data_IF_947591491918
#
_entry.id   IF_947591491918
#
_cell.length_a   1.000
_cell.length_b   1.000
_cell.length_c   1.000
_cell.angle_alpha   90.00
_cell.angle_beta   90.00
_cell.angle_gamma   90.00
#
_symmetry.space_group_name_H-M   'P 1'
#
loop_
_entity.id
_entity.type
_entity.pdbx_description
1 polymer ?
#
# COMPACT_ATOMS: atom_id res chain seq x y z
N UNK A 1 -3.94 17.72 -0.71
CA UNK A 1 -2.55 17.20 -0.67
C UNK A 1 -2.62 15.59 -0.12
N UNK A 2 -3.48 14.93 -0.89
CA UNK A 2 -2.21 13.87 -1.81
C UNK A 2 -3.15 13.35 -3.25
N UNK A 3 -2.52 14.14 -4.49
CA UNK A 3 -3.38 14.01 -5.48
C UNK A 3 -2.20 13.03 -6.95
N UNK A 4 -1.18 12.62 -6.16
CA UNK A 4 -0.29 12.37 -7.30
C UNK A 4 -0.28 10.82 -7.55
N UNK A 5 -0.83 9.43 -7.31
CA UNK A 5 -0.35 8.09 -7.64
C UNK A 5 -0.88 7.59 -9.01
N UNK A 6 -1.17 8.41 -9.89
CA UNK A 6 -2.28 8.16 -10.89
C UNK A 6 -1.39 8.16 -12.34
N UNK A 7 0.21 8.60 -12.52
CA UNK A 7 0.85 8.68 -13.34
C UNK A 7 1.26 7.35 -14.07
N UNK A 8 0.39 6.98 -14.88
CA UNK A 8 1.02 6.13 -15.79
C UNK A 8 2.33 6.93 -16.50
N UNK A 9 3.48 6.59 -16.45
CA UNK A 9 4.82 6.76 -17.30
C UNK A 9 5.04 5.88 -18.33
N UNK A 10 5.14 6.14 -19.31
CA UNK A 10 5.24 5.43 -20.28
C UNK A 10 7.03 5.25 -20.78
N UNK A 11 7.60 4.27 -20.53
CA UNK A 11 9.24 4.69 -20.83
C UNK A 11 8.94 4.02 -21.81
N UNK A 12 10.06 4.78 -23.03
CA UNK A 12 10.54 4.85 -24.56
C UNK A 12 12.24 4.55 -23.66
N UNK A 13 12.78 3.39 -24.25
CA UNK A 13 14.19 2.53 -23.97
C UNK A 13 14.90 3.38 -25.60
N UNK A 14 16.31 4.37 -24.84
CA UNK A 14 17.07 5.35 -25.65
C UNK A 14 18.40 4.11 -25.32
N UNK A 15 19.20 4.04 -26.44
CA UNK A 15 20.01 3.04 -26.80
C UNK A 15 21.34 3.40 -26.35
N UNK A 16 21.93 2.53 -26.23
CA UNK A 16 23.01 1.79 -26.08
C UNK A 16 24.52 2.52 -25.70
N UNK A 17 25.44 1.69 -24.43
CA UNK A 17 26.58 1.43 -24.65
C UNK A 17 26.35 -0.11 -24.11
N UNK A 18 27.54 -0.66 -24.99
CA UNK A 18 28.08 -2.51 -25.02
C UNK A 18 29.06 -2.38 -24.05
N UNK A 19 28.94 -3.29 -23.34
CA UNK A 19 30.42 -4.34 -22.62
C UNK A 19 29.84 -5.98 -22.50
N UNK A 20 30.15 -6.82 -22.66
CA UNK A 20 30.06 -8.23 -22.78
C UNK A 20 29.93 -8.78 -22.21
N UNK A 21 28.39 -8.95 -21.25
CA UNK A 21 28.14 -9.50 -20.10
C UNK A 21 27.15 -10.26 -20.66
N UNK A 22 27.30 -11.69 -21.00
CA UNK A 22 26.46 -13.04 -21.17
C UNK A 22 24.86 -12.55 -21.46
N UNK A 23 24.14 -12.42 -22.07
CA UNK A 23 22.59 -12.31 -23.26
C UNK A 23 22.14 -13.28 -22.24
N UNK A 24 21.33 -13.14 -21.03
CA UNK A 24 20.16 -13.52 -20.34
C UNK A 24 19.65 -11.97 -19.98
N UNK A 25 19.33 -11.00 -20.74
CA UNK A 25 17.74 -10.38 -20.40
C UNK A 25 17.05 -10.85 -19.84
N UNK A 26 16.68 -11.63 -18.64
CA UNK A 26 15.96 -12.64 -17.68
C UNK A 26 14.71 -11.50 -17.38
N UNK A 27 13.21 -12.11 -17.72
CA UNK A 27 12.13 -11.87 -17.28
C UNK A 27 12.51 -12.02 -15.50
N UNK A 28 12.07 -10.72 -15.23
CA UNK A 28 11.94 -10.77 -14.12
C UNK A 28 11.53 -12.25 -13.25
N UNK A 29 12.30 -12.37 -11.97
CA UNK A 29 11.78 -13.65 -10.85
C UNK A 29 10.33 -13.33 -11.09
N UNK A 30 9.22 -14.59 -11.45
CA UNK A 30 8.08 -14.86 -11.09
C UNK A 30 7.77 -14.94 -10.48
N UNK A 31 8.41 -15.17 -9.04
CA UNK A 31 7.87 -15.25 -7.59
C UNK A 31 8.56 -14.23 -6.96
N UNK A 32 8.51 -12.53 -7.62
CA UNK A 32 8.86 -11.87 -7.06
C UNK A 32 7.14 -11.16 -7.05
N UNK A 33 6.81 -10.21 -5.97
CA UNK A 33 5.91 -9.80 -6.08
C UNK A 33 6.45 -7.80 -5.96
N UNK A 34 5.18 -7.41 -7.47
CA UNK A 34 5.36 -5.96 -7.71
C UNK A 34 4.73 -5.65 -7.16
N UNK A 35 3.71 -6.00 -6.72
CA UNK A 35 2.58 -4.97 -6.37
C UNK A 35 1.51 -5.63 -5.43
N UNK A 36 1.01 -5.47 -4.47
CA UNK A 36 -0.23 -6.34 -3.74
C UNK A 36 -1.64 -5.41 -3.99
N UNK A 37 -2.26 -6.14 -3.90
CA UNK A 37 -4.07 -5.40 -4.45
C UNK A 37 -5.03 -6.19 -3.28
N UNK A 38 -5.63 -4.93 -2.96
CA UNK A 38 -6.68 -5.15 -2.04
C UNK A 38 -7.50 -4.76 -2.82
N UNK A 39 -8.79 -5.83 -2.80
CA UNK A 39 -10.55 -5.34 -3.65
C UNK A 39 -11.46 -5.46 -2.41
N UNK A 40 -12.17 -4.28 -2.03
CA UNK A 40 -12.94 -4.18 -1.06
C UNK A 40 -14.34 -4.87 -1.61
N UNK A 41 -15.15 -5.39 -1.00
CA UNK A 41 -16.49 -5.54 -1.34
C UNK A 41 -17.64 -4.34 -1.60
N UNK A 42 -16.98 -3.29 -1.88
CA UNK A 42 -17.92 -1.68 -2.17
C UNK A 42 -17.77 -1.56 -2.80
N UNK A 43 -18.83 -0.68 -3.46
CA UNK A 43 -18.59 -0.25 -5.02
C UNK A 43 -17.85 1.63 -4.28
N UNK A 44 -17.02 2.20 -4.97
CA UNK A 44 -16.85 3.64 -5.06
C UNK A 44 -17.12 4.48 -5.37
N UNK A 45 -18.15 5.32 -4.91
CA UNK A 45 -19.44 6.74 -5.37
C UNK A 45 -20.15 6.61 -4.54
N UNK A 46 -20.52 6.51 -3.55
CA UNK A 46 -21.28 7.10 -2.32
C UNK A 46 -20.83 7.34 -1.09
N UNK A 47 -19.42 7.06 -0.74
CA UNK A 47 -18.53 6.77 0.43
C UNK A 47 -17.24 7.82 0.61
N UNK A 48 -17.32 9.08 -0.30
CA UNK A 48 -16.44 10.06 -0.41
C UNK A 48 -15.78 10.29 1.19
N UNK A 49 -16.56 10.43 1.74
CA UNK A 49 -16.90 10.70 3.14
C UNK A 49 -17.65 10.39 4.27
N UNK A 50 -18.29 9.42 4.13
CA UNK A 50 -19.36 8.98 4.78
C UNK A 50 -20.05 7.42 4.88
N UNK A 51 -19.23 6.45 4.77
CA UNK A 51 -19.97 5.50 6.02
C UNK A 51 -19.55 4.23 6.84
N UNK A 52 -19.23 4.80 7.64
CA UNK A 52 -19.88 4.31 9.29
C UNK A 52 -21.55 4.47 9.19
N UNK A 53 -21.75 4.08 8.55
CA UNK A 53 -23.33 3.56 9.05
C UNK A 53 -23.95 1.98 8.38
N UNK A 54 -22.88 1.08 8.65
CA UNK A 54 -22.64 0.06 8.74
C UNK A 54 -22.93 -1.23 10.07
N UNK A 55 -23.98 -0.02 10.91
CA UNK A 55 -24.33 -0.73 12.15
C UNK A 55 -26.06 -0.68 12.23
N UNK A 56 -26.15 0.11 11.50
CA UNK A 56 -28.11 -0.03 11.14
C UNK A 56 -28.79 0.03 9.86
N UNK A 57 -28.25 0.40 8.99
CA UNK A 57 -28.63 -0.40 7.08
C UNK A 57 -28.64 -1.44 7.07
N UNK A 58 -29.68 -2.36 7.39
CA UNK A 58 -29.73 -3.84 7.01
C UNK A 58 -29.72 -4.08 5.45
N UNK A 59 -28.61 -3.84 4.53
CA UNK A 59 -28.00 -4.66 3.53
C UNK A 59 -26.64 -4.59 3.14
N UNK A 60 -25.69 -3.78 3.38
CA UNK A 60 -24.58 -3.39 2.41
C UNK A 60 -23.96 -5.24 2.95
N UNK A 61 -23.03 -5.84 2.93
CA UNK A 61 -22.11 -6.90 2.69
C UNK A 61 -21.12 -6.84 3.77
N UNK A 62 -20.81 -7.66 4.81
CA UNK A 62 -19.69 -8.08 5.64
C UNK A 62 -18.34 -7.30 5.00
N UNK A 63 -17.38 -6.66 4.80
CA UNK A 63 -16.37 -6.22 4.58
C UNK A 63 -14.85 -6.75 5.44
N UNK A 64 -14.42 -7.85 5.94
CA UNK A 64 -13.24 -7.73 6.37
C UNK A 64 -12.25 -6.87 6.30
N UNK A 65 -11.90 -6.78 4.69
CA UNK A 65 -10.69 -5.91 4.57
C UNK A 65 -10.51 -4.46 4.72
N UNK A 66 -11.98 -3.75 5.14
CA UNK A 66 -12.59 -2.25 4.89
C UNK A 66 -12.23 -2.32 6.70
N UNK A 67 -12.70 -3.32 7.29
CA UNK A 67 -12.73 -3.71 8.94
C UNK A 67 -11.14 -3.77 9.42
N UNK A 68 -10.32 -4.10 8.47
CA UNK A 68 -8.80 -4.15 8.76
C UNK A 68 -8.36 -2.53 8.40
N UNK A 69 -8.72 -2.28 7.47
CA UNK A 69 -7.86 -1.33 6.72
C UNK A 69 -8.65 0.12 7.51
N UNK A 70 -9.93 0.42 7.82
CA UNK A 70 -10.12 1.29 8.52
C UNK A 70 -10.86 1.85 9.98
N UNK A 71 -10.51 2.87 10.55
CA UNK A 71 -11.14 2.87 11.90
C UNK A 71 -11.94 4.41 11.77
N UNK A 72 -13.51 4.69 12.02
CA UNK A 72 -14.16 5.66 12.03
C UNK A 72 -14.19 6.24 10.60
N UNK A 73 -13.65 7.67 10.77
CA UNK A 73 -13.90 7.97 9.50
C UNK A 73 -12.37 8.17 8.60
N UNK A 74 -11.52 7.48 9.10
CA UNK A 74 -10.08 7.31 8.45
C UNK A 74 -9.78 5.91 8.25
N UNK A 75 -8.37 5.86 7.51
CA UNK A 75 -7.67 4.64 7.20
C UNK A 75 -6.80 4.56 8.72
N UNK A 76 -6.25 3.43 9.09
CA UNK A 76 -5.69 3.29 10.71
C UNK A 76 -4.04 3.45 10.54
N UNK A 77 -3.16 4.44 11.17
CA UNK A 77 -2.21 4.60 11.24
C UNK A 77 -1.29 3.14 11.02
N UNK A 78 -2.04 2.02 11.47
CA UNK A 78 -1.43 0.63 11.58
C UNK A 78 -0.74 0.13 10.56
N UNK A 79 -2.03 0.60 9.64
CA UNK A 79 -1.92 -0.01 8.70
C UNK A 79 -1.30 0.62 6.93
N UNK A 80 -1.03 2.29 7.38
CA UNK A 80 0.12 3.14 6.87
C UNK A 80 1.57 2.09 6.92
N UNK A 81 1.76 1.76 8.15
CA UNK A 81 2.88 1.40 8.65
C UNK A 81 2.95 0.05 8.03
N UNK A 82 2.44 -0.65 8.18
CA UNK A 82 2.51 -1.81 7.44
C UNK A 82 2.95 -1.69 5.48
N UNK A 83 2.03 -0.83 5.08
CA UNK A 83 2.20 -0.94 3.99
C UNK A 83 4.06 -0.11 3.59
N UNK A 84 4.03 0.54 4.27
CA UNK A 84 5.67 1.27 4.13
C UNK A 84 6.31 0.31 4.51
N UNK A 85 6.43 -0.81 5.34
CA UNK A 85 7.34 -1.46 5.89
C UNK A 85 7.48 -2.79 4.44
N UNK A 86 6.31 -3.06 4.27
CA UNK A 86 6.47 -4.24 2.76
C UNK A 86 7.20 -3.76 1.76
N UNK A 87 7.73 -3.13 1.23
CA UNK A 87 8.74 -2.40 0.31
C UNK A 87 8.09 -2.66 -0.95
N UNK A 88 6.64 -3.36 -1.43
CA UNK A 88 5.86 -2.76 -2.49
C UNK A 88 4.56 -2.09 -2.21
N UNK A 89 4.29 -1.79 -3.61
CA UNK A 89 2.85 -0.84 -3.45
C UNK A 89 2.07 -2.08 -2.97
N UNK A 90 0.94 -1.33 -2.34
CA UNK A 90 0.06 -1.68 -1.86
C UNK A 90 -1.57 -0.60 -2.39
N UNK A 91 -2.09 -1.01 -3.21
CA UNK A 91 -2.99 -0.51 -3.86
C UNK A 91 -4.23 -1.05 -3.26
N UNK A 92 -5.39 -0.01 -3.53
CA UNK A 92 -6.53 -0.26 -2.76
C UNK A 92 -7.95 0.07 -3.84
N UNK A 93 -8.49 -0.68 -3.83
CA UNK A 93 -9.84 -0.84 -4.81
C UNK A 93 -11.09 -0.88 -4.43
N UNK A 94 -12.19 -0.19 -4.73
CA UNK A 94 -13.43 -0.77 -4.64
C UNK A 94 -13.97 -1.58 -5.93
N UNK A 95 -14.55 -2.40 -5.70
CA UNK A 95 -14.95 -3.23 -6.88
C UNK A 95 -15.46 -2.86 -8.21
N UNK A 96 -16.16 -2.02 -8.38
CA UNK A 96 -16.29 -1.10 -9.63
C UNK A 96 -15.11 -0.12 -9.85
N UNK A 97 -14.19 -0.35 -8.85
CA UNK A 97 -12.71 0.57 -9.64
C UNK A 97 -11.67 -0.66 -10.43
N UNK A 98 -12.40 -1.90 -9.97
CA UNK A 98 -11.67 -2.91 -10.81
C UNK A 98 -11.51 -2.65 -11.82
N UNK A 99 -10.54 -2.79 -12.80
CA UNK A 99 -10.38 -3.29 -14.27
C UNK A 99 -10.29 -4.51 -14.35
N UNK A 100 -10.36 -5.17 -15.76
CA UNK A 100 -10.85 -6.33 -16.54
C UNK A 100 -9.87 -7.36 -16.06
N UNK A 101 -8.35 -7.42 -15.82
CA UNK A 101 -7.37 -8.12 -15.25
C UNK A 101 -7.76 -8.46 -13.72
N UNK A 102 -7.51 -7.10 -13.00
CA UNK A 102 -8.04 -7.37 -11.33
C UNK A 102 -9.52 -7.98 -11.34
N UNK A 103 -10.42 -7.80 -12.27
CA UNK A 103 -11.94 -8.21 -11.93
C UNK A 103 -12.44 -9.91 -12.18
N UNK A 104 -11.17 -10.13 -12.93
CA UNK A 104 -11.33 -11.60 -13.35
C UNK A 104 -10.38 -12.54 -12.54
N UNK A 105 -9.11 -12.18 -12.13
CA UNK A 105 -8.58 -12.43 -10.88
C UNK A 105 -9.44 -12.25 -9.44
N UNK A 106 -10.69 -11.62 -9.34
CA UNK A 106 -11.04 -11.68 -7.97
C UNK A 106 -11.93 -12.63 -8.39
N UNK A 107 -12.37 -13.15 -9.30
CA UNK A 107 -13.67 -14.49 -10.02
C UNK A 107 -14.70 -14.56 -9.45
N UNK A 108 -15.12 -12.65 -9.09
CA UNK A 108 -16.56 -12.86 -7.80
C UNK A 108 -16.24 -12.69 -6.39
N UNK A 109 -14.81 -13.38 -6.15
CA UNK A 109 -15.02 -13.53 -4.69
C UNK A 109 -14.18 -11.57 -4.32
N UNK A 110 -15.06 -11.37 -3.47
CA UNK A 110 -14.51 -10.40 -2.46
C UNK A 110 -15.17 -10.13 -1.32
N UNK A 111 -14.40 -9.59 -0.52
CA UNK A 111 -13.31 -8.65 -0.47
C UNK A 111 -12.22 -9.83 -0.58
N UNK A 112 -10.87 -9.37 -1.21
CA UNK A 112 -9.78 -10.55 -1.54
C UNK A 112 -8.19 -9.37 -1.64
N UNK A 113 -7.21 -10.30 -1.67
CA UNK A 113 -6.10 -9.69 -1.47
C UNK A 113 -5.52 -10.35 -2.87
N UNK A 114 -5.26 -9.65 -3.92
CA UNK A 114 -4.12 -10.41 -4.52
C UNK A 114 -3.10 -9.96 -4.83
N UNK A 115 -1.86 -10.95 -5.23
CA UNK A 115 -0.53 -10.17 -5.49
C UNK A 115 -0.05 -10.47 -6.75
N UNK A 116 0.86 -9.69 -7.49
CA UNK A 116 1.29 -9.24 -9.06
C UNK A 116 2.43 -9.95 -8.98
N UNK A 117 2.75 -10.39 -10.17
CA UNK A 117 3.93 -11.07 -10.30
C UNK A 117 4.40 -10.60 -11.78
N UNK A 118 5.83 -11.25 -12.07
CA UNK A 118 5.65 -11.24 -13.38
C UNK A 118 5.33 -12.29 -14.37
N UNK A 119 4.52 -13.49 -13.49
CA UNK A 119 3.41 -14.18 -14.33
C UNK A 119 1.90 -13.73 -14.04
N UNK A 120 2.30 -12.39 -13.70
CA UNK A 120 0.10 -12.06 -13.43
C UNK A 120 0.13 -12.01 -12.19
N UNK A 121 -1.62 -12.04 -12.10
CA UNK A 121 -2.28 -11.94 -11.11
C UNK A 121 -2.64 -13.04 -10.11
N UNK A 122 -2.20 -13.09 -8.74
CA UNK A 122 -2.90 -14.56 -7.87
C UNK A 122 -3.63 -14.07 -6.79
N UNK A 123 -5.15 -14.62 -6.52
CA UNK A 123 -5.42 -14.62 -5.19
C UNK A 123 -4.86 -15.03 -4.01
N UNK A 124 -4.65 -14.46 -3.23
CA UNK A 124 -3.94 -14.84 -1.88
C UNK A 124 -4.48 -14.80 -0.82
N UNK A 125 -5.47 -13.94 -0.66
CA UNK A 125 -6.58 -13.86 0.90
C UNK A 125 -7.88 -13.58 0.29
N UNK A 126 -8.57 -14.60 0.68
CA UNK A 126 -10.42 -14.24 0.56
C UNK A 126 -10.94 -13.81 1.75
N UNK A 127 -12.33 -13.75 1.33
CA UNK A 127 -13.10 -13.32 2.73
C UNK A 127 -13.07 -14.00 3.65
N UNK A 128 -12.65 -15.15 4.04
CA UNK A 128 -12.83 -15.78 5.31
C UNK A 128 -11.43 -15.72 5.96
N UNK A 129 -10.13 -15.56 5.05
CA UNK A 129 -9.27 -15.43 5.75
C UNK A 129 -9.17 -13.63 6.49
N UNK A 130 -9.45 -12.69 5.30
CA UNK A 130 -9.56 -11.52 6.09
C UNK A 130 -10.82 -11.65 7.52
N UNK A 131 -11.31 -11.86 7.47
CA UNK A 131 -12.69 -12.37 8.54
C UNK A 131 -12.09 -12.95 9.66
N UNK A 132 -11.37 -13.68 9.67
CA UNK A 132 -10.74 -14.09 10.67
C UNK A 132 -9.40 -13.38 11.34
N UNK A 133 -9.20 -12.52 10.37
CA UNK A 133 -7.89 -11.63 10.86
C UNK A 133 -9.05 -10.62 12.11
N UNK A 134 -9.60 -10.44 12.12
CA UNK A 134 -10.72 -9.97 13.75
C UNK A 134 -10.51 -8.16 13.57
N UNK A 135 -10.39 -7.75 11.97
CA UNK A 135 -10.33 -6.40 11.88
C UNK A 135 -8.86 -5.30 12.37
N UNK A 136 -7.58 -6.61 12.92
CA UNK A 136 -6.31 -6.47 13.40
C UNK A 136 -5.28 -6.46 12.15
N UNK A 137 -4.94 -5.21 12.42
CA UNK A 137 -3.55 -4.92 10.98
C UNK A 137 -2.70 -6.04 11.65
N UNK A 138 -2.19 -6.64 13.01
CA UNK A 138 -1.02 -7.64 12.50
C UNK A 138 -1.29 -9.16 12.30
N UNK A 139 -2.72 -9.42 12.64
CA UNK A 139 -2.97 -10.20 12.14
C UNK A 139 -3.07 -10.22 10.52
N UNK A 140 -3.58 -9.55 9.71
CA UNK A 140 -3.44 -9.67 8.71
C UNK A 140 -2.30 -9.97 8.22
N UNK A 141 -1.56 -8.79 8.63
CA UNK A 141 -0.11 -9.02 8.20
C UNK A 141 0.92 -10.33 8.52
N UNK A 142 0.20 -11.21 9.51
CA UNK A 142 0.55 -12.47 9.69
C UNK A 142 0.29 -13.43 8.54
N UNK A 143 -1.00 -13.59 8.22
CA UNK A 143 -2.11 -13.86 7.21
C UNK A 143 -1.52 -14.34 6.23
N UNK A 144 -1.47 -12.65 5.54
CA UNK A 144 -0.67 -12.17 4.25
C UNK A 144 0.90 -13.09 3.81
N UNK A 145 1.90 -13.22 4.94
CA UNK A 145 3.19 -13.25 4.87
C UNK A 145 2.75 -14.62 4.86
N UNK A 146 1.79 -15.46 5.50
CA UNK A 146 1.82 -17.09 5.62
C UNK A 146 1.12 -17.64 3.70
N UNK A 147 0.50 -16.50 3.56
CA UNK A 147 -0.51 -17.05 2.42
C UNK A 147 0.69 -16.63 1.27
N UNK A 148 1.51 -16.03 0.91
CA UNK A 148 2.40 -15.49 0.10
C UNK A 148 3.70 -16.31 -0.02
N UNK A 149 4.38 -17.24 1.47
CA UNK A 149 5.04 -18.06 1.14
C UNK A 149 4.66 -18.83 1.07
N UNK A 150 3.13 -19.28 0.91
CA UNK A 150 2.34 -20.82 0.49
C UNK A 150 2.19 -21.29 -1.29
N UNK A 151 2.32 -19.73 -1.53
CA UNK A 151 2.29 -19.71 -2.61
C UNK A 151 3.56 -19.29 -3.59
N UNK A 152 5.31 -19.32 -2.68
CA UNK A 152 6.58 -19.29 -3.21
C UNK A 152 6.81 -18.09 -3.77
N UNK A 153 5.75 -16.88 -3.22
CA UNK A 153 5.90 -15.54 -3.48
C UNK A 153 7.47 -14.45 -2.54
N UNK A 154 7.49 -13.67 -3.43
CA UNK A 154 8.97 -13.24 -2.54
C UNK A 154 8.61 -11.71 -2.18
N UNK A 155 8.24 -10.88 -1.53
CA UNK A 155 8.55 -9.13 -1.33
C UNK A 155 9.79 -9.09 -1.81
N UNK A 156 10.38 -8.03 -3.03
CA UNK A 156 11.87 -7.84 -2.87
C UNK A 156 12.51 -7.47 -1.74
N UNK A 157 14.16 -7.75 -2.37
CA UNK A 157 14.81 -7.58 -0.77
C UNK A 157 14.68 -6.37 -0.91
N UNK A 158 15.07 -5.49 -1.82
CA UNK A 158 14.72 -4.12 -1.71
C UNK A 158 13.33 -3.21 -2.21
N UNK A 159 13.20 -2.13 -1.72
CA UNK A 159 12.41 -1.40 -1.98
C UNK A 159 11.82 -0.89 -3.39
N UNK A 160 11.05 -1.22 -4.38
CA UNK A 160 10.89 -0.84 -5.72
C UNK A 160 10.93 0.59 -5.89
N UNK A 161 11.82 0.90 -7.07
CA UNK A 161 12.41 2.32 -6.90
C UNK A 161 10.36 3.22 -7.37
N UNK A 162 10.70 4.37 -6.79
CA UNK A 162 9.92 5.56 -6.49
C UNK A 162 9.42 5.11 -5.42
N UNK A 163 9.46 4.39 -4.19
CA UNK A 163 9.13 3.76 -3.23
C UNK A 163 10.36 4.67 -2.10
N UNK A 164 10.53 6.00 -2.12
CA UNK A 164 11.48 6.53 -1.32
C UNK A 164 10.76 6.54 0.21
N UNK A 165 11.32 5.84 1.11
CA UNK A 165 11.13 6.23 2.20
C UNK A 165 10.89 7.95 2.34
N UNK A 166 9.33 7.87 3.20
CA UNK A 166 9.37 9.90 3.49
C UNK A 166 10.19 9.93 4.42
N UNK A 167 11.58 11.57 3.89
CA UNK A 167 12.69 11.64 4.03
C UNK A 167 11.78 11.91 5.63
N UNK A 168 12.39 11.14 6.74
CA UNK A 168 11.97 12.29 8.25
C UNK A 168 13.09 13.31 7.94
N UNK A 169 11.29 14.34 7.84
CA UNK A 169 11.47 15.78 8.26
C UNK A 169 12.47 15.85 9.83
N UNK A 170 13.42 16.02 10.33
CA UNK A 170 13.98 16.49 11.48
C UNK A 170 12.73 17.54 11.68
N UNK A 171 12.36 16.99 12.96
CA UNK A 171 11.34 18.00 13.23
C UNK A 171 12.31 19.46 13.93
N UNK A 172 11.01 19.96 13.27
CA UNK A 172 10.99 21.32 13.24
C UNK A 172 12.32 21.60 14.85
N UNK A 173 13.26 21.25 15.19
CA UNK A 173 14.01 22.00 16.47
C UNK A 173 13.67 23.77 16.78
N UNK A 174 12.29 24.55 16.99
CA UNK A 174 12.35 25.43 17.20
C UNK A 174 13.37 26.55 17.60
N UNK A 175 13.97 27.61 16.60
CA UNK A 175 15.01 28.59 16.96
C UNK A 175 14.33 28.83 18.32
N UNK A 176 14.85 28.48 19.47
CA UNK A 176 14.74 29.41 20.72
C UNK A 176 16.46 29.52 20.93
N UNK A 177 17.10 30.61 20.01
CA UNK A 177 18.47 31.32 20.45
C UNK A 177 17.73 32.77 20.97
N UNK A 178 17.89 33.43 21.87
CA UNK A 178 18.71 33.30 23.11
C UNK A 178 18.42 34.41 23.73
N UNK A 179 17.67 34.71 25.02
CA UNK A 179 18.00 34.86 25.70
C UNK A 179 18.82 35.60 26.98
N UNK A 180 19.55 37.33 26.65
CA UNK A 180 20.64 37.73 27.68
C UNK A 180 21.82 37.55 27.52
N UNK A 181 22.74 38.45 27.58
CA UNK A 181 23.78 39.12 28.48
C UNK A 181 24.10 40.24 28.72
N UNK A 182 24.06 40.91 29.38
CA UNK A 182 24.46 42.79 29.30
C UNK A 182 26.04 43.22 29.85
N UNK A 183 25.97 44.01 29.10
CA UNK A 183 27.26 45.33 29.17
C UNK A 183 26.61 46.60 28.80
N UNK A 184 26.65 47.67 29.59
CA UNK A 184 27.83 48.23 30.21
C UNK A 184 28.85 49.30 29.71
N UNK A 185 28.29 50.78 30.31
CA UNK A 185 29.38 51.74 30.03
C UNK A 185 28.87 52.56 28.99
N UNK A 186 28.77 54.30 29.62
CA UNK A 186 29.47 55.33 30.31
C UNK A 186 29.82 56.16 29.62
N UNK A 187 29.97 57.14 29.37
CA UNK A 187 30.60 58.89 29.34
C UNK A 187 29.96 58.98 27.71
N UNK A 188 29.81 60.08 27.37
CA UNK A 188 30.12 61.71 28.23
C UNK A 188 28.90 62.78 27.23
#
# INVERSE_FOLDING_TARGET
MWQWLNRRMDVTPESGVRDGYSHRMAAGDDSEITELIGVYHADGGLLGELSYVVGKLRGTAHCGLCDITHRGLGRKPEWDRMVQDSGVPFTLLHRNECDEPIRAACSGRTPCVLARTGSGLTHVLGAAELDACGKDVTAFKVALTAALTAHGFRLPDRPLPGQDPPRDHPADQGDTADRDDPTGDRHS
#
